data_IF_108295586696
#
_entry.id   IF_108295586696
#
_cell.length_a   1.000
_cell.length_b   1.000
_cell.length_c   1.000
_cell.angle_alpha   90.00
_cell.angle_beta   90.00
_cell.angle_gamma   90.00
#
_symmetry.space_group_name_H-M   'P 1'
#
loop_
_entity.id
_entity.type
_entity.pdbx_description
1 polymer ?
#
# COMPACT_ATOMS: atom_id res chain seq x y z
N UNK A 1 -0.88 8.75 -9.73
CA UNK A 1 -1.85 7.96 -9.59
C UNK A 1 -1.06 6.84 -10.17
N UNK A 2 -1.31 5.62 -9.55
CA UNK A 2 -0.63 4.09 -10.02
C UNK A 2 -1.23 2.62 -9.87
N UNK A 3 -1.82 2.01 -10.35
CA UNK A 3 -2.00 0.63 -9.95
C UNK A 3 -0.76 -0.69 -9.24
N UNK A 4 -1.27 -0.67 -8.28
CA UNK A 4 -0.24 -1.91 -7.44
C UNK A 4 -0.61 -3.55 -7.92
N UNK A 5 -0.28 -4.01 -8.44
CA UNK A 5 -0.93 -5.57 -8.34
C UNK A 5 0.14 -6.48 -8.08
N UNK A 6 -0.22 -7.35 -6.87
CA UNK A 6 0.39 -8.15 -5.76
C UNK A 6 0.46 -9.73 -6.53
N UNK A 7 1.03 -10.17 -6.98
CA UNK A 7 0.82 -12.10 -7.13
C UNK A 7 0.60 -12.63 -5.68
N UNK A 8 0.31 -13.26 -5.63
CA UNK A 8 -0.01 -14.68 -4.75
C UNK A 8 0.88 -14.72 -3.65
N UNK A 9 1.07 -14.36 -2.62
CA UNK A 9 2.07 -14.42 -1.34
C UNK A 9 2.98 -13.53 -1.15
N UNK A 10 2.81 -12.61 -2.61
CA UNK A 10 3.76 -11.39 -2.40
C UNK A 10 3.84 -10.62 -1.29
N UNK A 11 4.91 -10.02 -0.76
CA UNK A 11 5.03 -9.40 0.55
C UNK A 11 5.99 -8.13 -0.35
N UNK A 12 5.44 -6.73 0.51
CA UNK A 12 5.82 -5.40 -0.02
C UNK A 12 7.16 -5.48 0.43
N UNK A 13 8.02 -4.46 0.35
CA UNK A 13 9.23 -4.06 1.27
C UNK A 13 8.69 -2.81 2.11
N UNK A 14 9.09 -2.65 3.55
CA UNK A 14 8.90 -1.20 4.13
C UNK A 14 9.19 -0.08 3.33
N UNK A 15 7.97 0.85 3.22
CA UNK A 15 8.82 2.12 2.70
C UNK A 15 7.48 2.96 3.34
N UNK A 16 8.08 4.79 2.76
CA UNK A 16 6.68 5.70 2.79
C UNK A 16 7.40 6.75 1.83
N UNK A 17 6.14 7.56 1.43
CA UNK A 17 5.73 8.23 0.36
C UNK A 17 5.97 9.80 0.79
N UNK A 18 7.01 10.57 -0.08
CA UNK A 18 6.91 12.17 0.41
C UNK A 18 5.76 12.86 0.08
N UNK A 19 4.49 12.48 0.93
CA UNK A 19 2.97 13.03 1.25
C UNK A 19 2.45 11.85 1.60
N UNK A 20 1.20 12.41 1.12
CA UNK A 20 -0.32 11.65 1.73
C UNK A 20 -0.57 10.81 0.45
N UNK A 21 -0.67 9.53 1.62
CA UNK A 21 -1.49 8.75 0.34
C UNK A 21 -2.90 7.60 0.45
N UNK A 22 -3.28 7.79 -0.44
CA UNK A 22 -4.87 7.04 -0.69
C UNK A 22 -4.69 6.04 -1.45
N UNK A 23 -5.28 4.72 -1.42
CA UNK A 23 -5.68 3.77 -2.01
C UNK A 23 -7.28 3.35 -1.94
N UNK A 24 -7.43 2.43 -2.78
CA UNK A 24 -8.41 1.87 -2.92
C UNK A 24 -8.30 0.21 -3.80
N UNK A 25 -8.79 -0.87 -2.62
CA UNK A 25 -8.80 -2.44 -3.77
C UNK A 25 -9.77 -2.45 -4.49
N UNK A 26 -9.01 -2.63 -5.81
CA UNK A 26 -9.58 -3.26 -7.18
C UNK A 26 -10.05 -4.39 -6.88
N UNK A 27 -9.15 -5.46 -6.70
CA UNK A 27 -9.57 -6.72 -6.16
C UNK A 27 -8.57 -7.54 -5.30
N UNK A 28 -9.50 -8.95 -4.82
CA UNK A 28 -8.27 -9.90 -3.51
C UNK A 28 -8.40 -8.80 -2.13
N UNK A 29 -7.26 -9.40 -1.81
CA UNK A 29 -7.40 -9.15 -0.01
C UNK A 29 -6.04 -8.33 0.06
N UNK A 30 -5.73 -7.26 0.28
CA UNK A 30 -4.44 -6.80 0.82
C UNK A 30 -4.45 -6.84 2.62
N UNK A 31 -3.39 -6.59 2.95
CA UNK A 31 -2.86 -6.74 4.66
C UNK A 31 -1.98 -5.39 4.63
N UNK A 32 -2.41 -4.25 5.04
CA UNK A 32 -2.00 -3.04 5.35
C UNK A 32 -1.07 -2.94 6.74
N UNK A 33 -0.25 -2.98 6.75
CA UNK A 33 0.88 -2.94 8.05
C UNK A 33 1.48 -1.69 8.19
N UNK A 34 0.92 -0.89 8.64
CA UNK A 34 1.65 0.29 9.36
C UNK A 34 2.67 -0.01 10.61
N UNK A 35 3.48 0.91 10.44
CA UNK A 35 5.17 0.94 11.49
C UNK A 35 3.97 1.61 12.83
N UNK A 36 4.11 -0.05 13.92
CA UNK A 36 4.17 0.81 15.23
C UNK A 36 2.31 0.11 15.41
N UNK A 37 1.54 -0.13 14.83
CA UNK A 37 0.30 0.29 14.10
C UNK A 37 -0.36 -0.76 13.50
N UNK A 38 -1.96 -2.00 14.44
CA UNK A 38 -2.23 -3.06 13.60
C UNK A 38 -2.29 -3.17 12.25
N UNK A 39 -2.19 -4.56 11.97
CA UNK A 39 -2.32 -5.04 10.76
C UNK A 39 -3.68 -4.66 10.12
N UNK A 40 -4.29 -4.18 9.23
CA UNK A 40 -5.88 -3.97 8.65
C UNK A 40 -5.95 -4.92 7.45
N UNK A 41 -6.81 -5.84 7.31
CA UNK A 41 -7.19 -6.71 6.53
C UNK A 41 -8.24 -5.91 5.88
N UNK A 42 -7.62 -5.37 4.07
CA UNK A 42 -8.23 -4.78 3.56
C UNK A 42 -9.06 -5.26 1.90
N UNK A 43 -10.25 -5.75 1.80
CA UNK A 43 -10.97 -6.70 1.00
C UNK A 43 -11.10 -5.54 -0.12
N UNK A 44 -11.30 -6.12 -1.46
CA UNK A 44 -12.08 -5.66 -2.10
C UNK A 44 -13.15 -4.32 -2.07
N UNK A 45 -12.89 -3.16 -2.76
CA UNK A 45 -13.57 -1.91 -2.08
C UNK A 45 -13.60 -1.38 -1.02
N UNK A 46 -12.53 -1.78 0.29
CA UNK A 46 -11.79 -1.22 0.97
C UNK A 46 -11.02 0.42 0.43
N UNK A 47 -10.90 1.09 1.24
CA UNK A 47 -10.56 2.32 1.05
C UNK A 47 -9.27 2.55 2.73
N UNK A 48 -8.24 3.63 2.14
CA UNK A 48 -7.39 3.34 3.13
C UNK A 48 -6.00 5.00 2.71
N UNK A 49 -5.53 4.78 3.77
CA UNK A 49 -4.46 5.75 3.68
C UNK A 49 -3.13 5.91 4.16
N UNK A 50 -2.36 6.52 4.02
CA UNK A 50 -1.19 6.64 4.41
C UNK A 50 -0.69 8.44 5.17
N UNK A 51 -0.38 8.99 6.24
CA UNK A 51 -0.24 9.83 6.25
C UNK A 51 1.60 10.29 5.61
N UNK A 52 1.23 11.36 5.53
CA UNK A 52 3.02 12.07 4.81
C UNK A 52 4.13 11.24 5.99
N UNK A 53 5.21 10.53 5.15
CA UNK A 53 6.24 9.83 5.92
C UNK A 53 5.94 8.74 6.52
N UNK A 54 4.62 8.36 6.37
CA UNK A 54 4.19 7.01 7.42
C UNK A 54 4.81 5.45 7.13
N UNK A 55 5.56 5.17 7.30
CA UNK A 55 6.09 3.87 7.41
C UNK A 55 5.08 2.65 7.80
N UNK A 56 5.11 1.85 6.24
CA UNK A 56 4.16 1.15 6.06
C UNK A 56 4.89 -0.14 5.32
N UNK A 57 4.11 -1.23 4.90
CA UNK A 57 3.93 -2.30 3.72
C UNK A 57 2.97 -2.82 4.02
N UNK A 58 2.86 -3.13 2.21
CA UNK A 58 1.71 -4.34 1.63
C UNK A 58 1.69 -5.19 1.66
N UNK A 59 1.30 -6.38 1.89
CA UNK A 59 1.03 -7.73 1.22
C UNK A 59 -0.41 -8.20 0.93
N UNK A 60 0.03 -9.59 -0.23
CA UNK A 60 -1.32 -9.79 -0.51
C UNK A 60 -1.76 -11.02 0.68
N UNK A 61 -2.67 -10.79 1.32
CA UNK A 61 -2.69 -12.00 1.93
C UNK A 61 -3.43 -13.11 1.91
N UNK A 62 -3.46 -13.09 0.20
CA UNK A 62 -4.38 -14.63 -0.15
C UNK A 62 -2.60 -15.35 -0.72
N UNK A 63 -2.65 -17.15 -0.50
CA UNK A 63 -1.60 -17.37 -1.01
C UNK A 63 -2.04 -17.97 -2.33
N UNK A 64 -3.18 -17.61 -2.96
CA UNK A 64 -3.65 -18.25 -4.34
C UNK A 64 -4.56 -17.05 -5.39
N UNK A 65 -4.64 -16.23 -4.88
CA UNK A 65 -5.39 -14.86 -5.90
C UNK A 65 -4.40 -13.53 -5.36
N UNK A 66 -4.30 -13.14 -6.69
CA UNK A 66 -3.80 -11.66 -6.92
C UNK A 66 -4.84 -10.59 -6.32
N UNK A 67 -3.87 -9.47 -5.82
CA UNK A 67 -4.71 -8.59 -5.33
C UNK A 67 -4.30 -7.41 -5.81
N UNK A 68 -5.00 -6.23 -6.05
CA UNK A 68 -4.76 -5.31 -7.19
C UNK A 68 -5.48 -4.01 -6.24
N UNK A 69 -4.77 -2.80 -6.65
CA UNK A 69 -5.14 -1.49 -5.29
C UNK A 69 -4.82 -0.51 -6.86
N UNK A 70 -5.70 1.12 -6.31
CA UNK A 70 -5.16 2.25 -7.61
C UNK A 70 -4.70 2.95 -5.94
N UNK A 71 -3.75 3.39 -6.67
CA UNK A 71 -3.16 4.20 -5.59
C UNK A 71 -3.24 5.88 -5.90
N UNK A 72 -3.67 6.68 -5.02
CA UNK A 72 -3.02 8.36 -5.31
C UNK A 72 -2.38 8.54 -4.12
N UNK A 73 -1.21 9.81 -4.99
CA UNK A 73 -0.16 10.48 -4.19
C UNK A 73 -0.33 11.62 -3.91
N UNK A 74 -0.69 12.26 -3.00
CA UNK A 74 -0.54 13.67 -2.98
C UNK A 74 1.19 14.36 -2.44
N UNK A 75 2.10 14.40 -3.38
CA UNK A 75 3.63 14.65 -2.97
C UNK A 75 4.27 15.81 -3.68
N UNK A 76 5.29 15.95 -2.77
CA UNK A 76 5.79 17.21 -3.60
C UNK A 76 6.33 17.31 -4.73
N UNK A 77 6.65 18.30 -5.95
CA UNK A 77 7.04 17.99 -7.15
C UNK A 77 8.94 17.73 -7.19
N UNK A 78 9.12 17.11 -7.36
CA UNK A 78 11.01 16.18 -7.62
C UNK A 78 10.83 15.52 -6.71
N UNK A 79 10.34 14.99 -5.84
CA UNK A 79 10.30 14.00 -4.48
C UNK A 79 9.81 12.48 -5.42
N UNK A 80 10.94 11.64 -4.85
CA UNK A 80 10.87 10.30 -5.36
C UNK A 80 9.41 10.00 -4.57
N UNK A 81 8.20 8.94 -5.70
CA UNK A 81 7.01 8.32 -5.52
C UNK A 81 7.18 7.41 -3.74
N UNK A 82 7.96 6.87 -3.99
CA UNK A 82 8.58 5.56 -3.07
C UNK A 82 9.79 5.50 -2.50
N UNK A 83 10.12 5.75 -1.40
CA UNK A 83 11.07 6.16 -0.13
C UNK A 83 11.45 4.98 0.13
N UNK A 84 12.31 3.47 0.10
CA UNK A 84 12.43 2.21 0.62
C UNK A 84 13.42 2.92 2.59
N UNK A 85 12.63 1.96 2.99
CA UNK A 85 13.19 1.74 4.74
C UNK A 85 14.40 0.85 4.77
N UNK A 86 15.51 0.86 4.93
CA UNK A 86 16.62 0.34 5.53
C UNK A 86 16.63 -0.05 6.44
#
# INVERSE_FOLDING_TARGET
MFVADLAPGAVGAKHYHPGAEFFYVLEGTLAHEPEGGPTHMMRMGAFGSNPNKGIHLIKNASATERARAIDFLVAEKGQPIVIPVK
#
